data_IF_106358598984
#
_entry.id   IF_106358598984
#
_cell.length_a   1.000
_cell.length_b   1.000
_cell.length_c   1.000
_cell.angle_alpha   90.00
_cell.angle_beta   90.00
_cell.angle_gamma   90.00
#
_symmetry.space_group_name_H-M   'P 1'
#
loop_
_entity.id
_entity.type
_entity.pdbx_description
1 polymer ?
#
# COMPACT_ATOMS: atom_id res chain seq x y z
N UNK A 1 14.05 -7.88 0.74
CA UNK A 1 15.06 -7.25 1.56
C UNK A 1 14.79 -6.51 2.51
N UNK A 2 15.62 -5.85 3.20
CA UNK A 2 15.29 -4.83 4.48
C UNK A 2 14.88 -3.78 4.18
N UNK A 3 15.45 -3.32 2.93
CA UNK A 3 15.03 -1.75 2.20
C UNK A 3 13.35 -1.60 2.16
N UNK A 4 13.14 -3.26 1.14
CA UNK A 4 12.00 -3.18 0.89
C UNK A 4 10.96 -3.18 2.20
N UNK A 5 11.18 -4.04 3.07
CA UNK A 5 10.37 -4.12 3.98
C UNK A 5 10.12 -2.73 4.99
N UNK A 6 10.89 -2.25 5.14
CA UNK A 6 11.16 -1.16 5.61
C UNK A 6 10.18 0.20 4.63
N UNK A 7 10.37 -0.01 3.65
CA UNK A 7 9.74 1.00 2.92
C UNK A 7 7.88 0.38 2.55
N UNK A 8 7.16 -0.75 2.48
CA UNK A 8 6.20 -1.50 2.93
C UNK A 8 5.90 -0.65 4.14
N UNK A 9 6.49 -0.88 5.74
CA UNK A 9 6.11 -0.47 6.68
C UNK A 9 5.65 0.92 6.82
N UNK A 10 6.67 1.56 6.06
CA UNK A 10 6.43 3.35 5.91
C UNK A 10 4.99 3.90 5.63
N UNK A 11 5.18 3.03 4.11
CA UNK A 11 4.00 3.03 3.03
C UNK A 11 2.42 2.95 4.13
N UNK A 12 2.59 1.92 5.02
CA UNK A 12 1.19 0.46 5.66
C UNK A 12 1.11 1.37 6.60
N UNK A 13 1.91 2.60 7.43
CA UNK A 13 2.18 3.54 8.57
C UNK A 13 1.08 4.75 7.75
N UNK A 14 1.83 5.42 6.37
CA UNK A 14 0.99 6.14 5.59
C UNK A 14 -0.49 6.39 5.49
N UNK A 15 -0.78 5.11 5.03
CA UNK A 15 -2.57 4.34 4.24
C UNK A 15 -2.84 4.53 5.82
N UNK A 16 -2.27 4.08 7.36
CA UNK A 16 -3.44 4.03 8.42
C UNK A 16 -3.67 5.14 8.41
N UNK A 17 -2.49 6.32 8.88
CA UNK A 17 -3.18 7.86 9.14
C UNK A 17 -4.39 8.09 8.31
N UNK A 18 -4.50 7.22 7.30
CA UNK A 18 -5.67 8.19 6.50
C UNK A 18 -7.22 7.95 7.18
N UNK A 19 -7.23 6.51 8.22
CA UNK A 19 -8.19 6.21 8.75
C UNK A 19 -9.25 7.45 9.62
N UNK A 20 -8.29 8.16 10.29
CA UNK A 20 -8.59 9.41 11.24
C UNK A 20 -9.04 10.23 9.66
N UNK A 21 -9.13 10.29 8.62
CA UNK A 21 -9.40 11.14 7.60
C UNK A 21 -10.65 11.09 6.56
N UNK A 22 -11.40 9.64 7.25
CA UNK A 22 -12.81 9.23 6.53
C UNK A 22 -12.50 7.73 5.87
N UNK A 23 -11.60 6.95 6.18
CA UNK A 23 -11.49 5.51 5.44
C UNK A 23 -11.90 4.52 6.70
N UNK A 24 -12.84 3.98 6.31
CA UNK A 24 -13.42 3.24 7.16
C UNK A 24 -12.87 1.89 7.17
N UNK A 25 -11.77 1.04 6.15
CA UNK A 25 -10.90 0.04 6.08
C UNK A 25 -9.38 0.70 5.77
N UNK A 26 -8.36 -0.12 6.16
CA UNK A 26 -7.21 0.52 5.94
C UNK A 26 -6.14 -0.78 5.76
N UNK A 27 -4.67 -0.62 5.74
CA UNK A 27 -3.85 -1.58 4.88
C UNK A 27 -3.41 -2.15 6.22
N UNK A 28 -3.87 -3.90 6.03
CA UNK A 28 -3.29 -5.00 7.14
C UNK A 28 -2.19 -5.12 7.17
N UNK A 29 -1.36 -5.90 7.94
CA UNK A 29 -0.01 -6.65 7.96
C UNK A 29 -0.02 -7.57 6.89
N UNK A 30 -1.33 -8.30 6.46
CA UNK A 30 -1.56 -9.01 5.11
C UNK A 30 -1.17 -8.57 4.18
N UNK A 31 -2.06 -7.56 3.74
CA UNK A 31 -1.70 -6.87 2.38
C UNK A 31 -0.10 -6.17 2.62
N UNK A 32 0.69 -5.69 3.13
CA UNK A 32 2.18 -5.50 3.29
C UNK A 32 2.67 -6.53 3.06
N UNK A 33 2.69 -8.00 3.60
CA UNK A 33 3.00 -9.27 3.25
C UNK A 33 2.64 -9.95 1.85
N UNK A 34 1.59 -9.51 1.30
CA UNK A 34 1.40 -10.21 -0.09
C UNK A 34 2.01 -8.87 -1.10
N UNK A 35 2.41 -7.55 -0.92
CA UNK A 35 2.95 -6.63 -1.66
C UNK A 35 4.45 -7.15 -1.54
N UNK A 36 5.16 -7.88 -0.72
CA UNK A 36 6.27 -8.39 -0.44
C UNK A 36 6.26 -9.37 -1.01
N UNK A 37 5.49 -10.52 -0.77
CA UNK A 37 5.41 -11.50 -1.71
C UNK A 37 5.58 -11.84 -3.28
N UNK A 38 4.57 -10.68 -3.93
CA UNK A 38 4.48 -10.07 -5.43
C UNK A 38 5.57 -9.08 -5.69
N UNK A 39 6.47 -8.70 -5.28
CA UNK A 39 7.78 -8.44 -5.34
C UNK A 39 8.91 -9.51 -5.05
N UNK A 40 9.11 -10.06 -4.20
CA UNK A 40 9.58 -11.13 -4.54
C UNK A 40 9.20 -12.21 -6.01
N UNK A 41 8.34 -12.07 -6.32
CA UNK A 41 7.97 -12.68 -7.75
C UNK A 41 8.35 -12.00 -8.69
N UNK A 42 8.89 -10.95 -8.74
CA UNK A 42 9.71 -10.28 -9.67
C UNK A 42 8.54 -9.09 -10.29
N UNK A 43 7.74 -8.72 -9.21
CA UNK A 43 7.18 -7.85 -9.79
C UNK A 43 7.37 -6.57 -9.05
N UNK A 44 7.35 -5.25 -10.30
CA UNK A 44 7.94 -3.92 -9.69
C UNK A 44 7.27 -3.13 -8.24
N UNK A 45 8.09 -3.09 -7.37
CA UNK A 45 7.78 -2.14 -6.22
C UNK A 45 6.05 -1.95 -6.35
N UNK A 46 6.27 -0.79 -6.99
CA UNK A 46 5.08 -0.02 -7.07
C UNK A 46 3.50 -0.57 -7.71
N UNK A 47 4.26 -1.72 -8.58
CA UNK A 47 2.80 -2.24 -9.17
C UNK A 47 2.04 -3.19 -7.98
N UNK A 48 3.16 -3.98 -7.54
CA UNK A 48 3.08 -4.95 -6.32
C UNK A 48 1.87 -4.34 -4.94
N UNK A 49 2.03 -3.21 -4.82
CA UNK A 49 1.82 -2.01 -4.26
C UNK A 49 0.23 -1.62 -4.49
N UNK A 50 0.43 -1.26 -5.52
CA UNK A 50 -1.45 -1.27 -5.89
C UNK A 50 -1.78 -2.67 -6.30
N UNK A 51 -1.65 -3.67 -6.46
CA UNK A 51 -2.14 -4.79 -6.70
C UNK A 51 -2.55 -5.07 -5.29
N UNK A 52 -1.72 -5.53 -4.01
CA UNK A 52 -1.97 -5.64 -2.76
C UNK A 52 -2.73 -4.90 -1.52
N UNK A 53 -2.38 -3.44 -1.95
CA UNK A 53 -2.86 -2.24 -0.94
C UNK A 53 -4.07 -1.28 -2.13
N UNK A 54 -3.89 -1.17 -3.31
CA UNK A 54 -4.80 -0.06 -3.91
C UNK A 54 -6.34 -0.94 -4.28
N UNK A 55 -6.53 -1.45 -4.76
CA UNK A 55 -7.26 -2.58 -5.42
C UNK A 55 -8.32 -3.20 -4.09
N UNK A 56 -7.84 -3.80 -3.16
CA UNK A 56 -8.46 -4.13 -2.08
C UNK A 56 -9.27 -3.69 -0.91
N UNK A 57 -8.77 -1.92 -0.63
CA UNK A 57 -9.04 -1.40 0.45
C UNK A 57 -10.72 -0.45 0.26
N UNK A 58 -11.42 -0.24 -0.93
CA UNK A 58 -11.99 1.15 -1.09
C UNK A 58 -12.28 1.21 -2.87
N UNK A 59 -13.64 1.25 -3.29
CA UNK A 59 -13.71 1.68 -4.79
C UNK A 59 -13.89 3.20 -5.01
N UNK A 60 -13.82 3.65 -3.63
CA UNK A 60 -14.00 5.07 -3.59
C UNK A 60 -12.19 6.33 -4.77
N UNK A 61 -13.09 6.48 -6.09
CA UNK A 61 -12.00 7.29 -6.39
C UNK A 61 -10.97 8.39 -5.89
N UNK A 62 -11.42 8.79 -5.33
CA UNK A 62 -10.62 9.94 -4.51
C UNK A 62 -9.48 9.40 -3.44
N UNK A 63 -10.27 8.20 -2.71
CA UNK A 63 -9.15 7.73 -2.04
C UNK A 63 -8.30 6.63 -2.21
N UNK A 64 -8.59 6.24 -3.68
CA UNK A 64 -7.90 5.09 -4.44
C UNK A 64 -6.49 6.48 -4.81
N UNK A 65 -6.83 7.69 -5.57
CA UNK A 65 -6.08 8.68 -5.75
C UNK A 65 -5.30 8.66 -4.67
N UNK A 66 -5.73 9.50 -3.61
CA UNK A 66 -4.92 9.67 -2.29
C UNK A 66 -3.74 8.73 -2.00
N UNK A 67 -4.23 7.03 -2.09
CA UNK A 67 -3.59 5.96 -1.54
C UNK A 67 -2.42 5.51 -3.08
N UNK A 68 -3.01 6.47 -4.06
CA UNK A 68 -1.52 5.91 -5.22
C UNK A 68 -0.74 7.09 -5.19
N UNK A 69 -0.66 7.87 -4.95
CA UNK A 69 -0.02 9.34 -4.49
C UNK A 69 1.04 8.41 -3.23
N UNK A 70 0.51 8.32 -1.93
CA UNK A 70 1.40 7.84 -1.11
C UNK A 70 2.37 6.66 -1.59
N UNK A 71 1.80 5.09 -2.21
CA UNK A 71 2.54 4.66 -3.09
C UNK A 71 3.75 5.11 -4.01
N UNK A 72 3.02 5.82 -5.05
CA UNK A 72 4.35 6.69 -5.51
C UNK A 72 5.04 7.47 -4.86
N UNK A 73 4.81 7.96 -3.78
CA UNK A 73 5.80 9.08 -2.78
C UNK A 73 7.18 8.00 -2.62
N UNK A 74 6.62 6.89 -1.97
CA UNK A 74 7.58 5.12 -1.35
C UNK A 74 8.14 4.77 -2.26
N UNK A 75 7.90 4.43 -3.38
CA UNK A 75 8.58 3.85 -4.64
C UNK A 75 7.68 4.35 -5.85
#
# INVERSE_FOLDING_TARGET
>A
DEKTARALVLLGGKIRNLKDKGLDETVSTRLLVYAAQLIEDGILPRRACEIAMLQPITDEPEVKRGIYELITSVF
#
